data_IF_839807702366
#
_entry.id   IF_839807702366
#
_cell.length_a   1.000
_cell.length_b   1.000
_cell.length_c   1.000
_cell.angle_alpha   90.00
_cell.angle_beta   90.00
_cell.angle_gamma   90.00
#
_symmetry.space_group_name_H-M   'P 1'
#
loop_
_entity.id
_entity.type
_entity.pdbx_description
1 polymer ?
#
# COMPACT_ATOMS: atom_id res chain seq x y z
N UNK A 1 7.33 -14.81 -13.48
CA UNK A 1 6.80 -13.02 -13.16
C UNK A 1 6.82 -12.70 -11.54
N UNK A 2 7.77 -12.23 -10.84
CA UNK A 2 7.19 -12.04 -9.36
C UNK A 2 6.81 -10.79 -9.00
N UNK A 3 5.65 -11.22 -8.96
CA UNK A 3 4.55 -10.58 -7.89
C UNK A 3 5.09 -9.24 -7.23
N UNK A 4 5.24 -8.15 -7.60
CA UNK A 4 5.52 -7.18 -6.65
C UNK A 4 4.79 -7.21 -5.83
N UNK A 5 5.17 -7.26 -4.54
CA UNK A 5 4.22 -6.79 -3.41
C UNK A 5 4.27 -5.47 -3.11
N UNK A 6 3.03 -4.85 -2.98
CA UNK A 6 2.76 -3.30 -2.77
C UNK A 6 2.72 -3.17 -1.52
N UNK A 7 3.90 -2.23 -1.08
CA UNK A 7 3.84 -2.48 0.66
C UNK A 7 2.94 -1.53 0.46
N UNK A 8 2.08 -1.53 2.61
CA UNK A 8 1.37 -1.02 2.13
C UNK A 8 1.26 1.00 2.65
N UNK A 9 0.62 1.46 2.59
CA UNK A 9 1.20 2.67 2.83
C UNK A 9 1.83 3.00 4.19
N UNK A 10 1.31 2.40 5.49
CA UNK A 10 2.33 2.38 6.57
C UNK A 10 3.21 2.05 6.71
N UNK A 11 4.13 0.93 5.76
CA UNK A 11 5.20 0.76 5.90
C UNK A 11 5.87 1.73 4.98
N UNK A 12 5.41 2.47 3.95
CA UNK A 12 6.21 2.84 3.06
C UNK A 12 6.48 4.61 3.58
N UNK A 13 5.36 4.80 4.77
CA UNK A 13 5.33 5.79 5.64
C UNK A 13 6.60 6.24 6.54
N UNK A 14 6.98 4.71 6.88
CA UNK A 14 8.02 4.51 7.75
C UNK A 14 9.03 4.50 7.17
N UNK A 15 8.93 4.05 6.15
CA UNK A 15 10.71 3.96 5.10
C UNK A 15 10.95 5.62 4.86
N UNK A 16 10.24 6.22 4.33
CA UNK A 16 9.63 7.71 4.25
C UNK A 16 10.44 8.61 5.29
N UNK A 17 10.21 8.40 6.65
CA UNK A 17 10.19 8.66 7.72
C UNK A 17 11.73 8.20 7.99
N UNK A 18 11.76 7.02 8.51
CA UNK A 18 13.35 6.61 8.12
C UNK A 18 14.38 7.08 7.70
N UNK A 19 14.22 7.27 6.68
CA UNK A 19 15.48 7.81 5.23
C UNK A 19 15.13 9.11 5.30
N UNK A 20 14.02 10.12 5.43
CA UNK A 20 14.46 11.83 4.96
C UNK A 20 13.77 12.37 6.23
N UNK A 21 13.54 11.70 7.21
CA UNK A 21 13.41 12.37 8.69
C UNK A 21 14.53 12.52 9.16
N UNK A 22 14.46 10.68 9.60
CA UNK A 22 15.57 10.38 10.31
C UNK A 22 16.48 10.33 10.35
N UNK A 23 17.19 10.67 8.81
CA UNK A 23 18.22 10.81 7.66
C UNK A 23 18.89 9.36 8.05
N UNK A 24 18.28 8.50 8.39
CA UNK A 24 19.22 6.87 7.95
C UNK A 24 19.45 6.54 6.50
N UNK A 25 21.08 5.42 6.29
CA UNK A 25 20.97 5.17 5.25
C UNK A 25 20.08 4.38 4.48
N UNK A 26 19.79 4.30 3.17
CA UNK A 26 18.59 3.40 2.32
C UNK A 26 18.96 1.99 2.80
N UNK A 27 20.35 1.40 2.76
CA UNK A 27 20.94 0.17 3.35
C UNK A 27 20.65 -0.28 4.84
N UNK A 28 20.59 0.67 5.33
CA UNK A 28 20.36 0.31 7.08
C UNK A 28 18.47 0.38 7.34
N UNK A 29 18.12 0.77 6.72
CA UNK A 29 16.66 0.78 6.75
C UNK A 29 15.96 -0.45 5.62
N UNK A 30 16.84 -0.90 4.86
CA UNK A 30 16.74 -1.80 3.78
C UNK A 30 17.11 -3.31 5.18
N UNK A 31 17.57 -3.23 5.94
CA UNK A 31 18.04 -4.53 6.80
C UNK A 31 17.16 -4.50 8.06
N UNK A 32 16.95 -3.05 8.43
CA UNK A 32 16.07 -3.13 9.68
C UNK A 32 14.58 -3.49 9.09
N UNK A 33 14.22 -3.35 7.78
CA UNK A 33 12.74 -3.66 7.57
C UNK A 33 12.57 -5.24 7.00
N UNK A 34 13.69 -5.43 6.43
CA UNK A 34 13.68 -6.75 5.90
C UNK A 34 13.26 -6.50 4.37
N UNK A 35 13.42 -5.06 3.77
CA UNK A 35 12.75 -4.66 2.51
C UNK A 35 14.17 -4.67 1.48
N UNK A 36 14.26 -5.01 0.47
CA UNK A 36 15.10 -4.42 -0.77
C UNK A 36 15.44 -3.78 -0.50
N UNK A 37 16.67 -3.44 -0.82
CA UNK A 37 17.12 -1.90 -0.86
C UNK A 37 16.45 -0.74 -1.95
N UNK A 38 16.85 -1.58 -3.43
CA UNK A 38 15.53 -0.68 -4.46
C UNK A 38 14.64 -0.45 -4.12
N UNK A 39 13.88 -1.28 -3.23
CA UNK A 39 12.68 -0.87 -3.20
C UNK A 39 12.34 0.37 -2.26
N UNK A 40 13.40 0.23 -1.00
CA UNK A 40 12.82 1.75 -0.08
C UNK A 40 13.78 2.94 -0.86
N UNK A 41 14.63 2.92 -1.97
CA UNK A 41 15.45 4.10 -2.50
C UNK A 41 14.02 4.47 -3.21
N UNK A 42 13.62 3.72 -4.32
CA UNK A 42 12.47 3.40 -5.29
C UNK A 42 11.06 4.59 -4.58
N UNK A 43 10.88 4.10 -2.58
CA UNK A 43 9.75 4.70 -2.69
C UNK A 43 10.16 6.14 -1.98
N UNK A 44 11.45 6.26 -1.60
CA UNK A 44 11.89 7.71 -1.04
C UNK A 44 11.97 8.78 -2.48
N UNK A 45 12.68 7.99 -3.50
CA UNK A 45 12.57 9.00 -4.52
C UNK A 45 11.14 9.41 -4.84
N UNK A 46 9.68 8.72 -5.03
CA UNK A 46 8.50 8.75 -5.62
C UNK A 46 8.27 9.70 -4.56
N UNK A 47 8.81 9.40 -3.30
CA UNK A 47 7.62 10.95 -2.49
C UNK A 47 8.58 12.25 -2.29
N UNK A 48 10.14 12.48 -3.10
CA UNK A 48 10.83 13.50 -3.23
C UNK A 48 9.97 13.91 -4.72
N UNK A 49 9.51 13.06 -5.27
CA UNK A 49 9.24 13.62 -6.93
C UNK A 49 8.05 14.22 -6.69
N UNK A 50 7.15 13.96 -5.77
CA UNK A 50 5.91 14.85 -5.21
C UNK A 50 5.84 15.68 -4.87
N UNK A 51 7.00 16.56 -3.91
CA UNK A 51 7.24 17.56 -3.55
C UNK A 51 7.09 17.49 -2.59
N UNK A 52 7.22 16.18 -1.46
CA UNK A 52 7.56 16.23 0.04
C UNK A 52 9.06 16.46 0.39
N UNK A 53 9.20 17.20 1.10
CA UNK A 53 10.66 18.24 1.59
C UNK A 53 10.25 18.02 3.19
N UNK A 54 11.12 17.52 4.14
CA UNK A 54 10.64 17.45 5.41
C UNK A 54 11.65 18.93 6.51
N UNK A 55 12.53 19.50 5.59
CA UNK A 55 12.62 20.67 6.04
C UNK A 55 11.90 21.83 5.88
N UNK A 56 11.12 21.98 4.93
CA UNK A 56 9.65 22.96 4.67
C UNK A 56 8.65 22.20 6.08
N UNK A 57 7.98 21.01 5.61
CA UNK A 57 7.45 20.53 6.54
C UNK A 57 7.50 19.06 6.58
N UNK A 58 7.80 18.34 8.01
CA UNK A 58 8.04 16.95 8.14
C UNK A 58 6.66 16.05 8.31
N UNK A 59 5.38 16.72 8.09
CA UNK A 59 4.13 15.78 8.47
C UNK A 59 4.42 14.88 6.79
N UNK A 60 4.40 13.59 7.42
CA UNK A 60 3.99 12.93 6.25
C UNK A 60 2.56 12.71 6.34
N UNK A 61 2.12 13.53 4.87
CA UNK A 61 0.39 12.89 3.65
C UNK A 61 0.50 11.26 3.14
N UNK A 62 -0.31 10.96 3.02
CA UNK A 62 -0.91 9.61 2.20
C UNK A 62 -0.63 10.52 0.45
N UNK A 63 -0.84 11.69 0.29
CA UNK A 63 -0.62 12.03 -1.00
C UNK A 63 0.89 11.42 -1.57
N UNK A 64 2.03 11.74 -0.87
CA UNK A 64 3.55 11.04 -1.40
C UNK A 64 3.88 10.23 -1.07
N UNK A 65 2.80 9.37 -0.99
CA UNK A 65 3.05 7.62 -0.56
C UNK A 65 2.37 6.65 -1.24
N UNK A 66 0.75 6.94 -1.92
CA UNK A 66 0.01 6.17 -2.93
C UNK A 66 0.80 5.96 -4.15
N UNK A 67 0.28 4.32 -4.16
CA UNK A 67 0.97 4.36 -5.28
C UNK A 67 0.30 4.96 -6.66
N UNK A 68 0.71 5.15 -7.78
CA UNK A 68 0.18 5.13 -8.91
C UNK A 68 -0.74 4.28 -9.30
N UNK A 69 -1.89 4.27 -9.63
CA UNK A 69 -3.54 3.93 -10.88
C UNK A 69 -2.51 2.83 -11.61
N UNK A 70 -2.60 1.34 -11.24
CA UNK A 70 -1.24 0.63 -12.31
C UNK A 70 -2.11 0.92 -13.77
N UNK A 71 -1.34 1.66 -14.45
CA UNK A 71 -1.51 1.87 -15.97
C UNK A 71 -1.61 0.11 -16.55
N UNK A 72 -3.10 -0.24 -16.85
CA UNK A 72 -2.73 -1.42 -17.67
C UNK A 72 -4.38 -1.23 -17.74
N UNK A 73 -4.89 -2.27 -18.90
CA UNK A 73 -6.31 -2.56 -19.61
C UNK A 73 -7.41 -2.41 -18.36
N UNK A 74 -8.14 -1.65 -18.38
CA UNK A 74 -9.45 -1.92 -16.84
C UNK A 74 -9.64 -2.84 -17.16
N UNK A 75 -9.89 -3.63 -16.16
CA UNK A 75 -10.84 -4.85 -16.02
C UNK A 75 -12.17 -4.14 -15.95
N UNK A 76 -13.00 -4.04 -16.61
CA UNK A 76 -14.48 -3.43 -15.67
C UNK A 76 -14.76 -5.01 -15.16
N UNK A 77 -15.42 -5.06 -14.11
CA UNK A 77 -15.64 -5.37 -12.77
C UNK A 77 -17.38 -5.27 -13.13
N UNK A 78 -17.56 -5.91 -13.72
CA UNK A 78 -19.00 -5.96 -13.96
C UNK A 78 -19.71 -6.30 -12.47
N UNK A 79 -20.91 -4.79 -12.03
CA UNK A 79 -21.91 -5.35 -10.70
C UNK A 79 -22.98 -6.15 -10.85
N UNK A 80 -23.25 -7.69 -11.01
CA UNK A 80 -23.82 -8.35 -11.09
C UNK A 80 -23.65 -9.38 -10.38
N UNK A 81 -25.09 -9.18 -9.43
CA UNK A 81 -25.61 -10.69 -8.12
C UNK A 81 -25.68 -9.67 -7.22
N UNK A 82 -26.06 -8.77 -6.56
CA UNK A 82 -27.44 -8.96 -5.44
C UNK A 82 -28.69 -9.55 -6.23
N UNK A 83 -28.55 -10.91 -5.63
CA UNK A 83 -29.70 -11.37 -6.00
C UNK A 83 -29.95 -12.49 -4.82
N UNK A 84 -30.36 -12.41 -3.37
CA UNK A 84 -31.48 -13.02 -2.30
C UNK A 84 -31.44 -14.54 -2.75
N UNK A 85 -30.78 -15.14 -1.76
CA UNK A 85 -31.66 -16.94 -1.62
C UNK A 85 -31.58 -16.74 0.31
N UNK A 86 -32.50 -16.10 0.75
CA UNK A 86 -33.22 -16.73 2.13
C UNK A 86 -33.70 -17.61 1.81
N UNK A 87 -33.40 -19.23 2.10
CA UNK A 87 -34.30 -19.77 2.92
C UNK A 87 -33.57 -20.95 2.90
N UNK A 88 -33.30 -21.46 4.64
CA UNK A 88 -32.95 -22.19 5.57
C UNK A 88 -33.80 -23.61 5.67
N UNK A 89 -33.96 -24.59 5.61
CA UNK A 89 -35.12 -25.68 5.55
C UNK A 89 -34.98 -25.92 7.15
N UNK A 90 -35.96 -25.46 7.92
CA UNK A 90 -36.19 -26.09 8.85
C UNK A 90 -37.33 -27.25 9.56
N UNK A 91 -36.41 -28.70 8.79
CA UNK A 91 -37.54 -29.92 9.38
C UNK A 91 -37.78 -30.01 11.06
N UNK A 92 -38.94 -29.69 11.71
CA UNK A 92 -39.45 -30.52 12.62
C UNK A 92 -40.89 -29.92 12.58
N UNK A 93 -41.97 -30.90 12.64
CA UNK A 93 -42.23 -31.86 13.85
C UNK A 93 -43.42 -32.61 13.57
N UNK A 94 -43.64 -33.71 14.52
CA UNK A 94 -44.06 -34.84 14.37
C UNK A 94 -45.47 -34.60 15.06
N UNK A 95 -46.78 -35.37 14.72
CA UNK A 95 -47.99 -35.97 15.63
C UNK A 95 -48.84 -36.13 14.85
#
# INVERSE_FOLDING_TARGET
MTKRESYSVEIRAQIVSLVLIANMKPTEVATLLNIPQPTVSRIVQRARQRGFDPSDDARLDVRYLADSPRSGRPKVSTPDTEATSTQRPEMADTA
#
